data_IF_290320492615
#
_entry.id   IF_290320492615
#
_cell.length_a   1.000
_cell.length_b   1.000
_cell.length_c   1.000
_cell.angle_alpha   90.00
_cell.angle_beta   90.00
_cell.angle_gamma   90.00
#
_symmetry.space_group_name_H-M   'P 1'
#
loop_
_entity.id
_entity.type
_entity.pdbx_description
1 polymer ?
#
# COMPACT_ATOMS: atom_id res chain seq x y z
N UNK A 1 4.17 -16.01 18.14
CA UNK A 1 3.49 -15.71 16.97
C UNK A 1 5.06 -15.36 16.20
N UNK A 2 5.21 -16.42 14.87
CA UNK A 2 5.85 -15.31 14.22
C UNK A 2 6.00 -14.17 13.56
N UNK A 3 6.86 -13.32 12.89
CA UNK A 3 6.44 -12.29 12.43
C UNK A 3 5.34 -12.13 11.37
N UNK A 4 5.88 -13.07 10.78
CA UNK A 4 4.59 -13.36 9.40
C UNK A 4 3.68 -13.44 9.45
N UNK A 5 2.96 -14.32 10.64
CA UNK A 5 1.85 -14.13 11.50
C UNK A 5 1.29 -13.50 11.83
N UNK A 6 2.07 -12.04 12.30
CA UNK A 6 1.69 -10.81 12.77
C UNK A 6 1.71 -9.72 11.40
N UNK A 7 2.19 -9.77 10.21
CA UNK A 7 2.36 -8.98 9.04
C UNK A 7 0.38 -9.50 8.33
N UNK A 8 0.27 -10.58 8.54
CA UNK A 8 -0.96 -11.11 8.06
C UNK A 8 -1.98 -10.66 8.68
N UNK A 9 -2.10 -11.14 10.41
CA UNK A 9 -3.38 -10.54 11.31
C UNK A 9 -3.33 -9.14 10.85
N UNK A 10 -2.27 -8.18 10.91
CA UNK A 10 -2.06 -6.91 10.69
C UNK A 10 -3.15 -6.08 9.46
N UNK A 11 -3.15 -7.02 8.07
CA UNK A 11 -3.45 -7.02 6.84
C UNK A 11 -4.69 -7.10 6.87
N UNK A 12 -5.53 -7.57 7.66
CA UNK A 12 -7.00 -8.10 7.81
C UNK A 12 -7.17 -7.00 8.52
N UNK A 13 -6.81 -6.58 9.28
CA UNK A 13 -7.26 -5.31 10.37
C UNK A 13 -7.27 -3.90 9.85
N UNK A 14 -5.80 -4.20 8.86
CA UNK A 14 -6.18 -2.82 8.27
C UNK A 14 -7.23 -2.45 7.27
N UNK A 15 -7.00 -4.04 6.72
CA UNK A 15 -8.07 -3.55 5.25
C UNK A 15 -9.75 -3.65 5.99
N UNK A 16 -10.04 -4.54 6.89
CA UNK A 16 -11.14 -4.18 7.64
C UNK A 16 -11.61 -2.85 8.27
N UNK A 17 -10.24 -2.64 8.75
CA UNK A 17 -10.67 -0.84 9.43
C UNK A 17 -10.87 -0.06 8.14
N UNK A 18 -10.19 0.12 6.90
CA UNK A 18 -10.46 0.59 5.72
C UNK A 18 -11.68 0.60 5.02
N UNK A 19 -12.29 -0.42 5.10
CA UNK A 19 -13.77 -0.82 4.24
C UNK A 19 -15.01 -0.57 5.15
N UNK A 20 -14.74 -0.42 6.84
CA UNK A 20 -15.74 0.14 7.57
C UNK A 20 -15.72 1.27 7.46
N UNK A 21 -14.80 2.23 6.61
CA UNK A 21 -14.76 3.42 7.36
C UNK A 21 -14.66 4.05 8.70
N UNK A 22 -14.38 3.16 9.55
CA UNK A 22 -13.95 3.22 11.12
C UNK A 22 -12.75 4.12 11.21
N UNK A 23 -12.40 5.04 12.15
CA UNK A 23 -11.25 5.56 12.77
C UNK A 23 -10.19 4.55 12.97
N UNK A 24 -9.40 4.09 12.14
CA UNK A 24 -8.56 3.19 12.19
C UNK A 24 -7.41 3.65 13.16
N UNK A 25 -7.28 2.85 14.44
CA UNK A 25 -6.41 2.93 15.69
C UNK A 25 -5.01 3.25 14.90
N UNK A 26 -4.46 4.02 16.54
CA UNK A 26 -2.72 4.35 15.85
C UNK A 26 -1.96 3.54 16.12
N UNK A 27 -2.48 2.16 16.58
CA UNK A 27 -1.73 1.36 16.63
C UNK A 27 -1.80 0.45 15.05
N UNK A 28 -2.26 0.16 14.32
CA UNK A 28 -2.73 -0.44 13.27
C UNK A 28 -2.09 0.77 12.36
N UNK A 29 -2.61 1.72 12.26
CA UNK A 29 -1.67 3.13 11.25
C UNK A 29 -0.46 2.99 11.55
N UNK A 30 0.27 2.75 12.45
CA UNK A 30 1.44 2.94 13.17
C UNK A 30 2.66 1.61 12.32
N UNK A 31 1.89 0.31 12.72
CA UNK A 31 2.22 -1.02 12.55
C UNK A 31 1.88 -1.40 11.35
N UNK A 32 0.73 -0.54 10.36
CA UNK A 32 0.70 -0.89 8.87
C UNK A 32 1.88 0.14 8.34
N UNK A 33 2.08 1.28 8.59
CA UNK A 33 3.10 2.02 8.49
C UNK A 33 4.70 1.35 8.33
N UNK A 34 5.22 0.55 9.95
CA UNK A 34 6.28 -0.22 10.39
C UNK A 34 6.42 -1.16 8.99
N UNK A 35 5.69 -2.17 8.66
CA UNK A 35 5.62 -3.22 7.52
C UNK A 35 5.61 -2.30 6.45
N UNK A 36 4.77 -1.36 5.56
CA UNK A 36 4.82 -0.58 4.44
C UNK A 36 6.49 -0.33 4.10
N UNK A 37 7.15 0.36 5.25
CA UNK A 37 8.20 1.38 5.35
C UNK A 37 9.68 0.48 5.29
N UNK A 38 9.31 -0.38 6.33
CA UNK A 38 10.62 -0.75 7.20
C UNK A 38 11.16 -2.33 7.48
N UNK A 39 10.29 -3.12 6.93
CA UNK A 39 10.19 -4.58 6.68
C UNK A 39 10.82 -4.89 5.28
N UNK A 40 11.25 -5.92 5.23
CA UNK A 40 12.01 -6.40 4.13
C UNK A 40 11.15 -6.82 2.90
N UNK A 41 11.71 -6.66 1.72
CA UNK A 41 10.67 -6.13 0.56
C UNK A 41 9.54 -7.74 0.57
N UNK A 42 9.56 -8.93 1.05
CA UNK A 42 9.32 -9.89 0.87
C UNK A 42 7.88 -9.70 1.68
N UNK A 43 8.70 -9.55 3.45
CA UNK A 43 7.00 -8.96 3.93
C UNK A 43 6.58 -8.30 3.70
N UNK A 44 7.11 -7.10 2.91
CA UNK A 44 5.86 -5.59 2.29
C UNK A 44 5.31 -6.37 1.48
N UNK A 45 5.74 -7.45 0.53
CA UNK A 45 4.65 -7.69 -0.88
C UNK A 45 3.80 -8.86 -0.28
N UNK A 46 3.92 -9.80 1.03
CA UNK A 46 3.42 -10.71 1.59
C UNK A 46 2.06 -10.08 2.09
N UNK A 47 2.37 -8.97 2.67
CA UNK A 47 1.37 -8.21 3.74
C UNK A 47 0.78 -7.39 2.58
N UNK A 48 1.30 -6.62 1.34
CA UNK A 48 0.28 -6.44 0.15
C UNK A 48 -0.89 -7.10 -0.59
N UNK A 49 -0.35 -8.37 -0.91
CA UNK A 49 -1.00 -9.28 -1.45
C UNK A 49 -2.46 -9.55 -0.18
N UNK A 50 -2.15 -10.23 1.12
CA UNK A 50 -2.67 -9.83 1.80
C UNK A 50 -4.17 -9.29 2.48
N UNK A 51 -4.02 -7.98 2.28
CA UNK A 51 -4.69 -6.93 2.21
C UNK A 51 -5.26 -6.74 0.95
N UNK A 52 -4.86 -7.12 -0.42
CA UNK A 52 -5.52 -7.38 -1.60
C UNK A 52 -6.68 -8.48 -1.42
N UNK A 53 -6.36 -9.77 -0.81
CA UNK A 53 -7.00 -10.55 -0.41
C UNK A 53 -8.22 -10.09 0.64
N UNK A 54 -8.08 -9.94 1.03
CA UNK A 54 -8.97 -9.49 2.67
C UNK A 54 -10.04 -7.79 2.23
N UNK A 55 -9.49 -7.13 0.87
CA UNK A 55 -10.01 -5.81 0.13
C UNK A 55 -11.58 -6.16 0.11
N UNK A 56 -12.51 -5.61 0.27
CA UNK A 56 -13.83 -5.63 0.06
C UNK A 56 -14.85 -4.82 -0.60
N UNK A 57 -13.65 -3.28 -0.35
CA UNK A 57 -14.61 -2.09 -0.90
C UNK A 57 -13.47 -1.86 -2.18
N UNK A 58 -13.65 -1.25 -3.20
CA UNK A 58 -12.56 -0.64 -3.67
C UNK A 58 -12.18 0.77 -3.63
N UNK A 59 -12.42 1.42 -2.18
CA UNK A 59 -11.76 2.61 -1.35
C UNK A 59 -10.74 1.86 -0.75
N UNK A 60 -10.86 0.39 -0.48
CA UNK A 60 -9.91 -0.14 0.02
C UNK A 60 -8.65 -0.48 -0.77
N UNK A 61 -9.30 -0.99 -1.60
CA UNK A 61 -8.07 -1.13 -2.92
C UNK A 61 -7.23 -0.02 -2.87
N UNK A 62 -7.67 1.23 -3.23
CA UNK A 62 -7.38 2.49 -3.99
C UNK A 62 -5.73 2.88 -2.45
N UNK A 63 -6.39 2.90 -1.45
CA UNK A 63 -5.66 2.98 -0.06
C UNK A 63 -4.58 1.97 -0.29
N UNK A 64 -4.39 0.49 -0.30
CA UNK A 64 -3.58 -0.42 -0.47
C UNK A 64 -2.25 0.01 -1.76
N UNK A 65 -2.68 0.39 -3.13
CA UNK A 65 -2.40 1.16 -3.69
C UNK A 65 -1.45 2.22 -3.51
N UNK A 66 -1.86 3.46 -3.00
CA UNK A 66 -1.35 4.64 -2.35
C UNK A 66 -0.07 4.58 -1.52
N UNK A 67 -0.71 3.25 -0.73
CA UNK A 67 0.02 3.52 0.49
C UNK A 67 1.18 2.17 0.41
N UNK A 68 1.47 0.64 0.83
CA UNK A 68 1.96 -0.20 0.97
C UNK A 68 2.52 -0.38 -0.67
N UNK A 69 1.72 -0.36 -1.50
CA UNK A 69 2.39 -0.49 -3.30
C UNK A 69 2.83 0.02 -3.71
N UNK A 70 2.36 1.39 -3.70
CA UNK A 70 3.44 2.45 -4.11
C UNK A 70 4.86 2.57 -3.70
N UNK A 71 5.23 2.37 -2.49
CA UNK A 71 6.11 2.54 -2.07
C UNK A 71 7.11 1.29 -1.60
N UNK A 72 6.53 0.24 -1.71
CA UNK A 72 7.13 -0.97 -2.68
C UNK A 72 8.08 -0.55 -3.95
N UNK A 73 6.82 -0.07 -4.61
CA UNK A 73 7.58 -0.20 -6.02
C UNK A 73 8.88 0.93 -6.35
N UNK A 74 8.45 1.97 -5.19
CA UNK A 74 9.47 3.13 -4.86
C UNK A 74 10.77 2.61 -4.97
N UNK A 75 10.86 1.74 -4.00
CA UNK A 75 12.11 0.98 -3.35
C UNK A 75 12.89 -0.22 -4.76
N UNK A 76 11.99 -0.89 -4.62
CA UNK A 76 12.50 -2.38 -5.31
C UNK A 76 11.75 -2.74 -6.58
N UNK A 77 11.17 -1.62 -7.33
CA UNK A 77 10.10 -1.96 -8.08
C UNK A 77 10.43 -2.73 -9.58
N UNK A 78 11.75 -2.29 -9.99
CA UNK A 78 12.86 -3.34 -10.74
C UNK A 78 12.51 -5.05 -10.07
N UNK A 79 12.38 -4.97 -8.89
CA UNK A 79 12.86 -6.75 -8.35
C UNK A 79 11.07 -7.13 -8.68
N UNK A 80 9.92 -6.42 -8.27
CA UNK A 80 8.67 -6.54 -7.99
C UNK A 80 7.83 -6.60 -9.15
N UNK A 81 8.03 -5.56 -10.27
CA UNK A 81 7.27 -5.21 -11.26
C UNK A 81 6.80 -6.10 -11.81
N UNK A 82 7.42 -7.73 -12.53
CA UNK A 82 6.90 -8.57 -13.30
C UNK A 82 6.36 -9.75 -12.38
N UNK A 83 5.81 -9.52 -11.08
CA UNK A 83 4.74 -10.11 -10.34
C UNK A 83 3.72 -9.21 -10.26
N UNK A 84 4.15 -7.75 -10.44
CA UNK A 84 2.84 -6.62 -10.01
C UNK A 84 1.98 -7.12 -11.39
N UNK A 85 2.52 -6.89 -12.50
CA UNK A 85 2.03 -7.24 -14.32
C UNK A 85 1.62 -8.59 -14.29
N UNK A 86 1.74 -9.64 -13.62
CA UNK A 86 1.24 -11.25 -13.58
C UNK A 86 -0.23 -11.09 -12.40
N UNK A 87 -0.26 -10.48 -11.27
CA UNK A 87 -1.13 -10.24 -10.90
C UNK A 87 -2.29 -9.70 -11.21
N UNK A 88 -1.85 -7.95 -11.92
CA UNK A 88 -2.71 -7.33 -12.11
C UNK A 88 -3.51 -7.97 -13.77
N UNK A 89 -2.77 -8.61 -14.17
CA UNK A 89 -3.48 -9.55 -15.95
C UNK A 89 -4.17 -10.48 -15.10
N UNK A 90 -4.31 -10.66 -14.08
CA UNK A 90 -5.38 -11.82 -13.73
C UNK A 90 -6.05 -11.56 -12.33
N UNK A 91 -6.27 -10.25 -12.14
CA UNK A 91 -7.14 -10.03 -11.11
C UNK A 91 -7.58 -8.09 -12.14
N UNK A 92 -8.74 -8.35 -12.09
CA UNK A 92 -9.05 -6.59 -11.91
C UNK A 92 -9.17 -6.06 -11.14
N UNK A 93 -9.52 -6.50 -9.44
CA UNK A 93 -9.41 -6.08 -8.37
C UNK A 93 -7.48 -5.29 -8.30
N UNK A 94 -6.91 -6.38 -8.85
CA UNK A 94 -5.60 -5.66 -8.44
C UNK A 94 -5.12 -4.67 -9.24
N UNK A 95 -5.43 -4.68 -10.58
CA UNK A 95 -5.57 -3.38 -11.34
C UNK A 95 -6.32 -2.30 -10.82
N UNK A 96 -7.25 -2.28 -10.55
CA UNK A 96 -7.82 -1.33 -9.64
C UNK A 96 -6.90 -0.95 -8.72
N UNK A 97 -6.15 -1.67 -7.90
CA UNK A 97 -5.42 -1.61 -6.60
C UNK A 97 -4.10 -0.51 -7.28
N UNK A 98 -3.86 -0.73 -8.47
CA UNK A 98 -2.58 -0.13 -9.18
C UNK A 98 -3.16 1.49 -9.48
N UNK A 99 -4.52 1.42 -9.72
CA UNK A 99 -4.78 3.29 -9.89
C UNK A 99 -4.36 4.31 -8.96
N UNK A 100 -4.31 3.02 -7.74
CA UNK A 100 -3.83 3.99 -6.33
C UNK A 100 -2.79 4.73 -6.32
N UNK A 101 -2.01 4.02 -6.78
CA UNK A 101 -0.28 4.56 -6.54
C UNK A 101 -0.11 6.10 -7.72
N UNK A 102 1.30 6.86 -7.02
CA UNK A 102 1.47 7.86 -7.66
C UNK A 102 2.91 7.62 -8.09
N UNK A 103 3.38 8.26 -8.77
CA UNK A 103 4.64 8.06 -9.62
C UNK A 103 5.97 8.10 -8.47
N UNK A 104 6.02 9.50 -8.05
CA UNK A 104 6.92 9.28 -6.99
C UNK A 104 8.32 9.34 -7.26
N UNK A 105 9.00 8.19 -6.24
CA UNK A 105 10.11 8.08 -6.46
C UNK A 105 10.03 6.47 -7.10
N UNK A 106 8.68 6.38 -7.85
CA UNK A 106 9.20 4.87 -8.17
C UNK A 106 9.52 5.47 -10.25
N UNK A 107 11.32 4.66 -10.37
CA UNK A 107 12.03 4.60 -11.42
C UNK A 107 10.66 4.25 -12.97
N UNK A 108 11.37 5.89 -14.08
CA UNK A 108 10.49 6.01 -15.10
C UNK A 108 10.14 4.14 -15.40
N UNK A 109 10.84 3.48 -15.48
CA UNK A 109 10.54 2.48 -16.61
C UNK A 109 9.61 1.08 -15.81
N UNK A 110 10.00 1.33 -15.00
CA UNK A 110 8.98 0.87 -13.90
C UNK A 110 7.46 1.21 -13.65
N UNK A 111 7.68 2.81 -13.73
CA UNK A 111 6.32 3.62 -13.64
C UNK A 111 5.23 3.00 -15.12
N UNK A 112 6.49 3.06 -16.49
CA UNK A 112 5.22 2.97 -17.85
C UNK A 112 5.27 1.73 -17.50
N UNK A 113 5.80 0.59 -16.96
CA UNK A 113 4.76 -0.74 -16.66
C UNK A 113 3.55 -0.47 -15.87
N UNK A 114 3.81 -0.31 -14.81
CA UNK A 114 2.43 0.52 -14.00
C UNK A 114 1.45 0.90 -14.58
N UNK A 115 1.64 1.70 -15.42
CA UNK A 115 0.37 3.01 -16.09
C UNK A 115 -0.09 1.53 -17.88
N UNK A 116 0.78 0.59 -18.19
CA UNK A 116 0.40 -0.34 -19.31
C UNK A 116 -0.07 -1.82 -18.37
N UNK A 117 -0.15 -1.66 -17.16
CA UNK A 117 -0.77 -2.72 -16.06
C UNK A 117 -2.19 -2.42 -15.95
N UNK A 118 -2.35 -0.72 -15.40
CA UNK A 118 -3.67 0.06 -15.44
C UNK A 118 -4.69 -0.12 -16.30
N UNK A 119 -4.08 0.75 -17.76
CA UNK A 119 -4.50 0.83 -18.93
C UNK A 119 -5.60 -0.53 -19.16
N UNK A 120 -4.76 -1.92 -18.79
CA UNK A 120 -6.05 -2.74 -18.58
C UNK A 120 -6.95 -2.83 -18.50
N UNK A 121 -7.20 -2.30 -17.40
CA UNK A 121 -8.75 -2.36 -16.63
C UNK A 121 -9.07 -0.77 -16.87
N UNK A 122 -10.68 -0.84 -16.79
CA UNK A 122 -11.12 0.33 -17.35
C UNK A 122 -11.26 1.12 -15.64
N UNK A 123 -10.84 2.48 -16.30
CA UNK A 123 -10.65 4.23 -14.87
C UNK A 123 -12.19 3.75 -14.46
N UNK A 124 -12.18 3.67 -13.24
CA UNK A 124 -13.25 3.87 -12.71
C UNK A 124 -14.06 5.29 -12.80
N UNK A 125 -14.94 5.44 -12.93
CA UNK A 125 -15.45 6.86 -12.71
C UNK A 125 -15.35 7.82 -11.51
N UNK A 126 -15.51 6.68 -10.59
CA UNK A 126 -15.42 6.98 -9.13
C UNK A 126 -14.32 7.69 -8.36
N UNK A 127 -13.38 7.33 -9.16
CA UNK A 127 -11.76 7.17 -8.74
C UNK A 127 -11.49 8.76 -8.06
N UNK A 128 -12.02 9.50 -9.20
CA UNK A 128 -11.75 11.20 -8.74
C UNK A 128 -12.04 11.49 -7.28
N UNK A 129 -13.20 10.93 -6.98
CA UNK A 129 -14.37 10.94 -5.72
C UNK A 129 -13.42 10.43 -4.64
N UNK A 130 -13.30 8.87 -4.80
CA UNK A 130 -12.17 8.24 -3.73
C UNK A 130 -11.24 9.35 -3.46
N UNK A 131 -10.00 9.99 -4.38
CA UNK A 131 -8.98 10.71 -3.82
C UNK A 131 -9.38 12.47 -3.68
N UNK A 132 -9.97 12.22 -3.87
CA UNK A 132 -11.16 13.99 -3.00
C UNK A 132 -11.28 14.01 -1.81
N UNK A 133 -11.84 12.46 -0.94
CA UNK A 133 -12.14 12.14 -0.33
C UNK A 133 -11.46 11.57 0.89
N UNK A 134 -10.02 10.93 0.21
CA UNK A 134 -8.96 10.47 1.17
C UNK A 134 -7.57 11.26 1.38
N UNK A 135 -7.68 12.08 0.85
CA UNK A 135 -6.45 12.98 1.47
C UNK A 135 -5.96 12.86 2.86
N UNK A 136 -6.86 12.31 3.51
CA UNK A 136 -5.83 12.58 4.92
C UNK A 136 -5.58 11.19 5.25
N UNK A 137 -5.80 9.93 4.95
CA UNK A 137 -5.26 8.73 5.61
C UNK A 137 -3.62 8.66 4.72
N UNK A 138 -3.65 9.39 3.58
CA UNK A 138 -1.76 9.10 2.81
C UNK A 138 -1.46 9.95 3.75
N UNK A 139 -1.30 11.09 4.15
CA UNK A 139 -0.94 12.00 4.92
C UNK A 139 -0.94 11.76 6.36
N UNK A 140 -1.59 10.95 7.05
CA UNK A 140 -1.41 10.79 8.68
C UNK A 140 -0.63 9.33 8.47
N UNK A 141 -0.64 8.30 7.48
CA UNK A 141 0.05 7.31 7.27
C UNK A 141 2.26 7.75 7.02
N UNK A 142 2.31 8.30 6.50
CA UNK A 142 3.42 9.44 5.91
C UNK A 142 3.54 10.07 7.31
N UNK A 143 3.21 10.56 7.91
CA UNK A 143 3.68 11.21 9.39
C UNK A 143 3.95 10.34 10.37
N UNK A 144 3.11 9.65 10.66
CA UNK A 144 3.07 8.65 11.47
C UNK A 144 4.38 7.83 11.03
N UNK A 145 4.57 7.31 9.93
CA UNK A 145 6.00 6.40 9.57
C UNK A 145 7.66 7.35 9.54
N UNK A 146 7.51 8.82 9.08
CA UNK A 146 8.34 10.10 9.06
C UNK A 146 8.60 10.25 10.72
N UNK A 147 7.88 10.49 11.65
CA UNK A 147 7.59 10.92 13.14
C UNK A 147 8.22 9.45 14.22
N UNK A 148 8.30 8.22 13.94
CA UNK A 148 8.60 6.98 14.09
C UNK A 148 10.35 7.06 13.57
N UNK A 149 10.38 7.10 12.09
CA UNK A 149 11.55 7.43 11.88
C UNK A 149 12.98 8.55 12.53
N UNK A 150 12.22 9.93 12.93
CA UNK A 150 13.15 10.38 13.73
C UNK A 150 13.36 9.72 14.97
N UNK A 151 12.22 9.30 15.44
CA UNK A 151 12.50 9.02 16.96
C UNK A 151 13.38 7.75 17.28
N UNK A 152 13.50 6.70 16.06
CA UNK A 152 14.36 5.41 15.98
C UNK A 152 16.05 6.09 16.21
N UNK A 153 15.78 7.80 15.15
CA UNK A 153 16.92 7.76 14.60
C UNK A 153 17.75 8.66 15.65
N UNK A 154 17.01 9.42 16.60
CA UNK A 154 17.46 10.08 17.86
C UNK A 154 17.55 9.28 18.86
N UNK A 155 17.32 7.74 19.00
CA UNK A 155 17.65 6.90 20.29
C UNK A 155 18.87 6.08 19.92
N UNK A 156 19.37 6.28 18.77
CA UNK A 156 20.95 5.71 18.12
C UNK A 156 21.85 6.98 18.20
N UNK A 157 21.15 8.19 18.93
CA UNK A 157 22.54 9.04 18.65
C UNK A 157 22.97 9.24 20.23
N UNK A 158 21.97 8.79 20.90
CA UNK A 158 22.36 8.74 22.43
C UNK A 158 22.83 7.40 23.09
#
# INVERSE_FOLDING_TARGET
>A
MAFADRADQLATDWAAALDDRAPISDEVLRDAALVSFLTKPDVQWRFIRRCLEEARTDYTLVHIGAGPLEHLLAKEGAAFIGQVELLAANSERFGLALHGCARNKIEEEVWQRVLAARAAVEEPVWLDAIFRTSHDIRIEVEKLALAYLKEVRDRRRS
#
